data_IF_103315922798
#
_entry.id   IF_103315922798
#
_cell.length_a   1.000
_cell.length_b   1.000
_cell.length_c   1.000
_cell.angle_alpha   90.00
_cell.angle_beta   90.00
_cell.angle_gamma   90.00
#
_symmetry.space_group_name_H-M   'P 1'
#
loop_
_entity.id
_entity.type
_entity.pdbx_description
1 polymer ?
#
# COMPACT_ATOMS: atom_id res chain seq x y z
N UNK A 1 -14.14 -24.78 12.28
CA UNK A 1 -14.41 -23.54 12.02
C UNK A 1 -16.01 -23.29 12.34
N UNK A 2 -16.14 -22.47 13.33
CA UNK A 2 -17.59 -22.42 13.53
C UNK A 2 -17.68 -21.57 15.05
N UNK A 3 -16.38 -20.55 15.68
CA UNK A 3 -16.88 -20.00 16.56
C UNK A 3 -16.75 -18.93 16.10
N UNK A 4 -17.75 -17.91 16.17
CA UNK A 4 -17.75 -16.15 16.06
C UNK A 4 -16.71 -15.45 16.24
N UNK A 5 -16.14 -15.81 17.81
CA UNK A 5 -15.30 -15.00 18.16
C UNK A 5 -13.92 -15.50 17.12
N UNK A 6 -13.39 -16.75 17.44
CA UNK A 6 -12.38 -17.10 16.58
C UNK A 6 -12.20 -16.89 14.76
N UNK A 7 -13.32 -16.33 14.00
CA UNK A 7 -13.82 -16.15 13.41
C UNK A 7 -13.43 -14.32 12.94
N UNK A 8 -14.01 -13.29 13.96
CA UNK A 8 -13.94 -12.20 14.22
C UNK A 8 -12.42 -12.22 14.63
N UNK A 9 -11.52 -12.90 15.44
CA UNK A 9 -9.95 -12.86 15.97
C UNK A 9 -9.17 -12.92 14.42
N UNK A 10 -9.26 -14.16 13.58
CA UNK A 10 -8.96 -14.40 12.49
C UNK A 10 -8.75 -13.00 11.67
N UNK A 11 -10.16 -12.66 11.05
CA UNK A 11 -10.63 -11.37 10.25
C UNK A 11 -9.40 -10.42 11.07
N UNK A 12 -9.44 -9.89 12.38
CA UNK A 12 -8.41 -8.81 12.29
C UNK A 12 -6.98 -9.00 12.28
N UNK A 13 -6.39 -10.28 12.57
CA UNK A 13 -5.18 -10.85 12.64
C UNK A 13 -4.64 -10.47 10.77
N UNK A 14 -5.63 -11.50 9.95
CA UNK A 14 -5.50 -10.81 8.52
C UNK A 14 -5.50 -9.82 8.16
N UNK A 15 -6.59 -8.77 8.76
CA UNK A 15 -6.29 -6.92 8.22
C UNK A 15 -4.65 -6.54 9.05
N UNK A 16 -4.77 -6.58 9.92
CA UNK A 16 -3.05 -7.04 10.54
C UNK A 16 -1.97 -7.13 9.25
N UNK A 17 -1.78 -8.54 9.35
CA UNK A 17 -1.34 -8.90 8.36
C UNK A 17 -0.97 -8.57 6.78
N UNK A 18 -1.80 -7.46 5.95
CA UNK A 18 -1.91 -7.51 5.43
C UNK A 18 -1.50 -5.65 5.37
N UNK A 19 -1.65 -5.44 6.25
CA UNK A 19 -1.38 -3.70 6.58
C UNK A 19 0.27 -4.31 6.77
N UNK A 20 1.20 -4.71 7.76
CA UNK A 20 2.15 -5.01 7.82
C UNK A 20 2.85 -5.88 6.53
N UNK A 21 2.35 -6.39 5.62
CA UNK A 21 2.76 -6.58 3.99
C UNK A 21 2.95 -5.20 3.39
N UNK A 22 1.73 -3.88 3.52
CA UNK A 22 1.88 -3.07 2.80
C UNK A 22 3.27 -2.07 2.96
N UNK A 23 3.70 -1.93 4.36
CA UNK A 23 4.49 -1.50 5.51
C UNK A 23 5.94 -1.96 4.85
N UNK A 24 5.94 -3.07 4.68
CA UNK A 24 7.55 -3.65 4.29
C UNK A 24 7.55 -3.35 2.74
N UNK A 25 6.27 -3.45 1.99
CA UNK A 25 6.77 -3.14 0.56
C UNK A 25 6.96 -1.79 0.64
N UNK A 26 6.57 -0.67 0.92
CA UNK A 26 6.55 0.61 1.34
C UNK A 26 7.93 1.27 1.90
N UNK A 27 8.28 0.11 2.64
CA UNK A 27 9.83 0.40 3.18
C UNK A 27 11.05 -0.40 2.55
N UNK A 28 10.66 -1.17 1.74
CA UNK A 28 11.60 -1.76 0.42
C UNK A 28 11.90 -0.76 -0.06
N UNK A 29 10.51 -0.35 -0.69
CA UNK A 29 11.07 0.58 -2.50
C UNK A 29 10.56 2.05 -1.94
N UNK A 30 10.92 2.75 -0.74
CA UNK A 30 10.98 4.12 -0.57
C UNK A 30 12.87 4.35 -0.09
N UNK A 31 12.88 2.92 0.78
CA UNK A 31 14.58 2.68 1.17
C UNK A 31 15.53 2.68 -0.43
N UNK A 32 15.15 2.11 -1.21
CA UNK A 32 15.67 1.91 -2.63
C UNK A 32 16.01 3.44 -3.31
N UNK A 33 14.78 4.19 -3.04
CA UNK A 33 14.74 5.30 -3.83
C UNK A 33 15.21 6.40 -3.10
N UNK A 34 15.20 6.22 -1.29
CA UNK A 34 16.13 7.56 -0.39
C UNK A 34 17.08 7.29 0.21
N UNK A 35 17.05 5.68 0.34
CA UNK A 35 18.30 5.01 1.66
C UNK A 35 19.17 6.16 1.65
N UNK A 36 19.99 6.42 2.87
CA UNK A 36 21.26 7.17 2.90
C UNK A 36 21.94 6.02 3.04
N UNK A 37 23.39 7.00 2.82
CA UNK A 37 24.83 5.98 3.46
C UNK A 37 24.50 5.55 4.68
N UNK A 38 25.02 4.63 5.11
CA UNK A 38 25.08 4.26 6.91
C UNK A 38 25.39 5.18 7.52
N UNK A 39 24.26 5.83 7.97
CA UNK A 39 24.60 6.68 9.57
C UNK A 39 23.67 6.47 10.52
N UNK A 40 24.36 7.17 11.64
CA UNK A 40 23.41 6.56 13.12
C UNK A 40 21.54 7.25 12.88
N UNK A 41 22.02 8.26 12.01
CA UNK A 41 20.34 8.90 12.33
C UNK A 41 20.05 9.24 10.57
N UNK A 42 18.59 9.64 10.00
CA UNK A 42 18.32 10.12 8.66
C UNK A 42 18.75 11.54 8.79
N UNK A 43 19.30 12.11 7.75
CA UNK A 43 19.32 13.39 7.51
C UNK A 43 17.60 13.90 7.20
N UNK A 44 17.39 14.96 7.47
CA UNK A 44 16.65 15.74 7.04
C UNK A 44 16.30 15.87 5.96
N UNK A 45 16.93 15.59 4.20
CA UNK A 45 16.83 15.35 3.10
C UNK A 45 16.29 13.93 2.98
N UNK A 46 16.56 12.92 3.80
CA UNK A 46 16.58 11.76 3.58
C UNK A 46 15.04 11.51 4.06
N UNK A 47 14.65 11.91 5.63
CA UNK A 47 13.56 12.48 5.70
C UNK A 47 12.13 12.81 5.21
N UNK A 48 12.40 13.69 4.53
CA UNK A 48 11.75 14.45 3.41
C UNK A 48 11.24 13.73 2.54
N UNK A 49 12.86 13.03 1.88
CA UNK A 49 12.37 11.73 0.75
C UNK A 49 11.50 10.59 1.13
N UNK A 50 11.38 10.14 2.44
CA UNK A 50 10.92 9.01 2.55
C UNK A 50 9.13 9.23 2.90
N UNK A 51 8.81 10.77 3.77
CA UNK A 51 7.95 11.04 3.78
C UNK A 51 6.97 11.05 2.43
N UNK A 52 7.85 12.04 1.47
CA UNK A 52 6.94 12.35 -0.29
C UNK A 52 7.08 10.85 -0.85
N UNK A 53 8.10 10.33 -0.37
CA UNK A 53 7.68 8.59 -1.39
C UNK A 53 6.58 8.13 -1.03
N UNK A 54 6.27 7.91 0.34
CA UNK A 54 4.85 6.96 0.73
C UNK A 54 3.88 7.79 0.42
N UNK A 55 3.63 8.80 0.46
CA UNK A 55 2.46 9.78 -0.13
C UNK A 55 2.18 9.81 -1.78
N UNK A 56 3.56 9.59 -2.33
CA UNK A 56 3.67 9.40 -3.93
C UNK A 56 2.96 8.10 -4.61
N UNK A 57 3.32 7.24 -3.93
CA UNK A 57 3.29 5.61 -4.41
C UNK A 57 1.94 5.17 -3.68
N UNK A 58 1.16 6.08 -2.80
CA UNK A 58 -0.24 5.58 -2.63
C UNK A 58 -0.88 6.47 -3.40
N UNK A 59 -0.39 7.46 -3.74
CA UNK A 59 -1.27 8.73 -4.46
C UNK A 59 -1.60 8.02 -5.67
N UNK A 60 0.06 7.36 -6.50
CA UNK A 60 -0.55 6.63 -7.84
C UNK A 60 -0.92 5.33 -7.88
N UNK A 61 -0.37 4.43 -6.57
CA UNK A 61 -1.66 3.32 -6.82
C UNK A 61 -2.82 3.51 -6.35
N UNK A 62 -3.66 4.57 -5.92
CA UNK A 62 -5.17 4.59 -5.90
C UNK A 62 -5.15 5.25 -7.51
N UNK A 63 -4.56 6.14 -7.99
CA UNK A 63 -4.74 6.56 -9.53
C UNK A 63 -4.70 5.43 -10.51
N UNK A 64 -3.85 4.39 -10.29
CA UNK A 64 -3.94 2.92 -11.11
C UNK A 64 -5.09 2.59 -10.64
N UNK A 65 -5.15 1.99 -9.48
CA UNK A 65 -6.41 1.35 -9.02
C UNK A 65 -7.86 2.22 -9.65
N UNK A 66 -7.97 3.16 -9.43
CA UNK A 66 -9.44 3.73 -10.09
C UNK A 66 -9.94 3.93 -12.03
N UNK A 67 -8.14 4.00 -12.17
CA UNK A 67 -8.57 3.92 -13.60
C UNK A 67 -8.70 2.66 -13.66
N UNK A 68 -7.99 1.32 -13.65
CA UNK A 68 -8.47 0.48 -13.99
C UNK A 68 -10.07 0.11 -13.71
N UNK A 69 -10.89 0.53 -12.59
CA UNK A 69 -12.16 0.13 -11.75
C UNK A 69 -12.78 0.90 -13.41
N UNK A 70 -12.36 1.90 -13.27
CA UNK A 70 -13.05 2.70 -14.35
C UNK A 70 -13.53 1.99 -15.88
N UNK A 71 -12.11 1.63 -16.21
CA UNK A 71 -12.48 0.63 -17.72
C UNK A 71 -12.76 -0.75 -17.57
N UNK A 72 -12.54 -1.40 -16.23
CA UNK A 72 -13.35 -2.50 -16.27
C UNK A 72 -15.02 -2.19 -15.93
N UNK A 73 -15.42 -1.09 -15.73
CA UNK A 73 -16.83 -0.93 -15.46
C UNK A 73 -17.11 -0.19 -16.93
N UNK A 74 -16.58 0.23 -17.85
CA UNK A 74 -17.10 0.22 -18.78
C UNK A 74 -16.80 -0.61 -20.06
N UNK A 75 -16.17 -1.46 -19.23
CA UNK A 75 -16.06 -3.14 -20.49
C UNK A 75 -17.24 -3.57 -20.09
N UNK A 76 -17.87 -4.03 -18.79
CA UNK A 76 -18.78 -4.21 -17.98
C UNK A 76 -20.19 -3.56 -19.02
N UNK A 77 -20.21 -2.66 -18.66
CA UNK A 77 -21.12 -1.81 -19.53
C UNK A 77 -21.62 -1.98 -21.13
N UNK A 78 -20.76 -2.29 -21.50
CA UNK A 78 -20.46 -2.48 -23.44
C UNK A 78 -20.70 -3.86 -23.36
N UNK A 79 -20.70 -4.78 -22.75
CA UNK A 79 -21.24 -6.00 -22.86
C UNK A 79 -23.08 -6.44 -22.02
N UNK A 80 -23.75 -5.25 -21.81
CA UNK A 80 -25.14 -5.24 -21.51
C UNK A 80 -25.87 -4.62 -22.69
N UNK A 81 -25.44 -3.87 -23.71
CA UNK A 81 -25.68 -3.44 -24.71
C UNK A 81 -26.11 -4.30 -26.13
#
# INVERSE_FOLDING_TARGET
>A
IGDPQLASFIEQENQKQRFQTVVHSLTDQCWEICGPSISSKLDGKTETCLAHCVERFIDSSNYIINKLGQEGAAAVASMKS
#
